data_IF_795254101355
#
_entry.id   IF_795254101355
#
_cell.length_a   1.000
_cell.length_b   1.000
_cell.length_c   1.000
_cell.angle_alpha   90.00
_cell.angle_beta   90.00
_cell.angle_gamma   90.00
#
_symmetry.space_group_name_H-M   'P 1'
#
loop_
_entity.id
_entity.type
_entity.pdbx_description
1 polymer ?
#
# COMPACT_ATOMS: atom_id res chain seq x y z
N UNK A 1 -2.94 6.84 -17.86
CA UNK A 1 -3.68 6.21 -16.74
C UNK A 1 -2.69 6.46 -15.66
N UNK A 2 -2.96 6.95 -14.77
CA UNK A 2 -2.36 7.84 -13.27
C UNK A 2 -2.55 6.76 -12.29
N UNK A 3 -1.56 6.84 -11.36
CA UNK A 3 -1.79 5.59 -10.45
C UNK A 3 -1.32 7.26 -8.70
N UNK A 4 -2.66 6.93 -8.39
CA UNK A 4 -2.58 7.75 -6.58
C UNK A 4 -2.15 7.12 -5.35
N UNK A 5 -1.04 6.86 -4.86
CA UNK A 5 -0.24 6.55 -3.81
C UNK A 5 -0.24 7.66 -2.48
N UNK A 6 -0.70 6.71 -1.87
CA UNK A 6 -0.48 7.33 -0.29
C UNK A 6 -0.41 6.34 0.68
N UNK A 7 0.93 6.42 1.48
CA UNK A 7 1.18 5.91 2.55
C UNK A 7 1.63 6.09 3.48
N UNK A 8 2.41 5.14 5.13
CA UNK A 8 2.50 5.69 6.18
C UNK A 8 3.51 6.70 6.50
N UNK A 9 4.64 5.77 6.31
CA UNK A 9 5.81 6.48 6.28
C UNK A 9 6.51 6.34 4.88
N UNK A 10 7.90 7.39 4.74
CA UNK A 10 8.40 7.59 3.23
C UNK A 10 9.17 6.42 3.09
N UNK A 11 9.37 5.25 4.13
CA UNK A 11 10.18 4.14 3.64
C UNK A 11 9.30 2.71 2.27
N UNK A 12 7.72 2.90 3.17
CA UNK A 12 7.01 1.99 1.96
C UNK A 12 6.84 2.30 0.56
N UNK A 13 6.06 3.18 0.61
CA UNK A 13 5.72 3.41 -0.75
C UNK A 13 6.53 4.99 -1.48
N UNK A 14 7.27 5.06 -0.50
CA UNK A 14 8.26 6.82 -0.62
C UNK A 14 7.60 7.84 -0.33
N UNK A 15 8.22 8.72 -0.77
CA UNK A 15 7.81 10.11 -0.34
C UNK A 15 7.68 11.44 -1.43
N UNK A 16 7.36 12.21 -0.79
CA UNK A 16 7.89 13.57 -1.94
C UNK A 16 9.51 13.87 -1.40
N UNK A 17 10.20 14.51 -2.23
CA UNK A 17 11.53 14.67 -1.68
C UNK A 17 11.56 16.60 -1.77
N UNK A 18 10.54 16.73 -1.63
CA UNK A 18 10.22 18.29 -1.45
C UNK A 18 8.96 18.10 0.13
N UNK A 19 8.86 19.59 0.71
CA UNK A 19 7.53 19.45 1.54
C UNK A 19 6.13 19.50 1.42
N UNK A 20 6.16 19.16 -0.30
CA UNK A 20 4.75 19.31 -0.80
C UNK A 20 3.49 18.36 -0.27
N UNK A 21 2.50 18.98 -0.86
CA UNK A 21 1.11 17.77 -0.09
C UNK A 21 1.02 16.66 -0.99
N UNK A 22 1.34 16.52 -2.19
CA UNK A 22 1.49 16.01 -3.42
C UNK A 22 2.48 16.22 -4.26
N UNK A 23 2.75 15.04 -5.03
CA UNK A 23 4.40 15.13 -6.16
C UNK A 23 4.09 14.32 -6.94
N UNK A 24 5.61 14.31 -8.11
CA UNK A 24 5.12 13.34 -9.47
C UNK A 24 6.68 13.45 -9.45
N UNK A 25 7.06 12.44 -10.81
CA UNK A 25 7.91 12.61 -11.65
C UNK A 25 9.25 13.06 -10.67
N UNK A 26 10.31 13.41 -11.20
CA UNK A 26 11.34 13.70 -10.65
C UNK A 26 11.35 14.44 -9.49
N UNK A 27 10.20 14.87 -8.42
CA UNK A 27 10.06 15.38 -7.21
C UNK A 27 9.24 14.62 -6.61
N UNK A 28 9.30 12.97 -6.80
CA UNK A 28 8.68 11.54 -6.16
C UNK A 28 9.63 10.98 -6.21
N UNK A 29 10.38 10.44 -4.96
CA UNK A 29 11.20 9.34 -4.20
C UNK A 29 10.59 8.40 -4.35
N UNK A 30 10.71 6.91 -5.28
CA UNK A 30 9.86 5.53 -4.83
C UNK A 30 10.43 4.92 -3.56
N UNK A 31 9.78 4.07 -2.91
CA UNK A 31 9.89 2.87 -2.57
C UNK A 31 9.64 1.69 -2.55
N UNK A 32 10.36 0.45 -1.57
CA UNK A 32 9.97 -0.67 -2.30
C UNK A 32 8.56 -1.03 -2.92
N UNK A 33 7.44 -0.47 -1.68
CA UNK A 33 5.76 -1.27 -2.05
C UNK A 33 5.62 -0.73 -3.67
N UNK A 34 5.90 0.81 -4.03
CA UNK A 34 6.15 1.28 -5.02
C UNK A 34 7.11 0.67 -6.32
N UNK A 35 8.15 -0.27 -6.15
CA UNK A 35 8.47 -1.05 -7.25
C UNK A 35 7.43 -2.38 -6.89
N UNK A 36 6.83 -2.72 -5.89
CA UNK A 36 6.29 -4.12 -6.10
C UNK A 36 5.27 -3.74 -6.83
N UNK A 37 4.22 -2.63 -6.38
CA UNK A 37 3.04 -1.94 -7.64
C UNK A 37 3.51 -1.90 -8.93
N UNK A 38 4.60 -1.29 -9.26
CA UNK A 38 5.05 -1.49 -10.53
C UNK A 38 5.31 -2.18 -10.96
N UNK A 39 5.84 -3.75 -10.60
CA UNK A 39 6.21 -4.83 -10.92
C UNK A 39 4.84 -6.00 -11.50
N UNK A 40 3.96 -5.74 -10.66
CA UNK A 40 2.16 -6.36 -10.82
C UNK A 40 1.56 -5.31 -12.56
N UNK A 41 2.03 -4.20 -12.39
CA UNK A 41 1.54 -3.37 -13.52
C UNK A 41 1.91 -3.28 -14.47
N UNK A 42 3.69 -4.09 -14.64
CA UNK A 42 4.09 -4.01 -15.47
C UNK A 42 4.16 -5.87 -16.03
N UNK A 43 4.14 -6.49 -14.86
CA UNK A 43 3.66 -7.97 -15.84
C UNK A 43 2.15 -8.40 -16.79
N UNK A 44 1.32 -7.34 -16.47
CA UNK A 44 -0.07 -6.85 -17.28
C UNK A 44 0.04 -6.36 -18.15
N UNK A 45 1.06 -5.03 -18.18
CA UNK A 45 0.98 -4.62 -19.49
C UNK A 45 2.34 -4.61 -20.61
N UNK A 46 3.57 -5.40 -19.93
CA UNK A 46 4.52 -5.98 -20.23
C UNK A 46 5.72 -4.48 -20.59
N UNK A 47 5.24 -3.58 -19.54
CA UNK A 47 6.06 -2.48 -19.63
C UNK A 47 5.99 -1.87 -18.54
N UNK A 48 7.13 -1.40 -17.73
CA UNK A 48 7.03 -0.73 -16.42
C UNK A 48 6.49 0.93 -16.40
N UNK A 49 5.50 1.32 -16.23
CA UNK A 49 5.37 2.60 -16.16
C UNK A 49 6.39 3.69 -15.14
N UNK A 50 7.17 3.12 -14.32
CA UNK A 50 7.61 3.92 -13.62
C UNK A 50 8.96 4.19 -14.23
N UNK A 51 9.66 2.97 -15.25
CA UNK A 51 10.94 3.47 -15.74
C UNK A 51 10.13 4.16 -17.15
N UNK A 52 9.32 3.55 -17.71
CA UNK A 52 8.84 4.96 -18.48
C UNK A 52 8.57 6.46 -18.65
N UNK A 53 7.87 6.87 -17.32
CA UNK A 53 6.95 7.83 -17.07
C UNK A 53 7.17 8.09 -15.33
N UNK A 54 7.79 8.68 -14.78
CA UNK A 54 7.56 8.09 -13.34
C UNK A 54 6.36 9.28 -13.05
N UNK A 55 5.98 10.35 -13.99
CA UNK A 55 5.09 11.18 -13.81
C UNK A 55 3.86 10.67 -13.86
N UNK A 56 3.47 9.19 -14.33
CA UNK A 56 2.62 8.12 -13.84
C UNK A 56 2.05 8.34 -12.52
N UNK A 57 2.61 8.29 -11.24
CA UNK A 57 2.94 7.84 -10.26
C UNK A 57 2.99 9.45 -9.28
N UNK A 58 1.79 9.56 -8.67
CA UNK A 58 1.50 10.87 -7.89
C UNK A 58 1.30 10.16 -6.91
N UNK A 59 2.22 10.64 -5.77
CA UNK A 59 1.86 10.45 -4.26
C UNK A 59 1.05 11.75 -3.62
N UNK A 60 0.65 11.19 -2.63
CA UNK A 60 -0.35 12.15 -1.99
C UNK A 60 -0.04 12.15 -0.39
N UNK A 61 0.35 13.23 0.24
CA UNK A 61 1.24 12.60 1.10
C UNK A 61 0.01 12.78 2.77
N UNK A 62 -0.01 12.05 3.74
CA UNK A 62 -0.64 11.47 4.91
C UNK A 62 -1.37 13.08 5.36
N UNK A 63 -0.38 13.67 5.29
CA UNK A 63 -1.01 15.00 6.47
C UNK A 63 -2.02 15.83 5.06
N UNK A 64 -1.78 15.93 3.70
CA UNK A 64 -3.08 16.23 3.18
C UNK A 64 -4.66 15.53 3.26
N UNK A 65 -4.18 14.30 3.12
CA UNK A 65 -5.58 13.29 3.83
C UNK A 65 -6.33 13.85 4.47
N UNK A 66 -5.64 14.23 5.76
CA UNK A 66 -5.98 14.94 6.95
C UNK A 66 -6.41 16.18 7.17
N UNK A 67 -5.76 16.54 6.32
CA UNK A 67 -6.30 18.16 6.39
C UNK A 67 -7.30 17.80 4.84
N UNK A 68 -7.37 17.63 4.57
CA UNK A 68 -8.73 17.68 3.19
C UNK A 68 -10.24 16.95 4.18
N UNK A 69 -9.88 15.93 5.27
CA UNK A 69 -10.64 15.38 5.78
C UNK A 69 -11.50 16.63 6.78
N UNK A 70 -10.56 16.95 7.45
CA UNK A 70 -10.86 17.93 8.38
C UNK A 70 -11.67 19.29 7.71
N UNK A 71 -11.42 19.49 6.62
CA UNK A 71 -11.89 20.82 5.49
C UNK A 71 -13.47 19.49 5.33
N UNK A 72 -13.84 18.47 4.56
CA UNK A 72 -14.51 18.09 4.45
C UNK A 72 -15.78 17.26 5.66
N UNK A 73 -15.13 17.50 6.59
CA UNK A 73 -16.23 17.20 8.01
C UNK A 73 -16.96 17.84 8.67
N UNK A 74 -17.03 19.27 7.92
CA UNK A 74 -18.37 20.20 8.08
C UNK A 74 -19.80 19.51 7.81
N UNK A 75 -20.10 18.97 8.97
CA UNK A 75 -21.82 18.42 8.40
C UNK A 75 -21.66 16.61 8.54
N UNK A 76 -20.87 16.20 9.25
CA UNK A 76 -20.78 14.66 9.59
C UNK A 76 -20.80 14.51 10.38
N UNK A 77 -21.56 13.35 10.93
CA UNK A 77 -21.45 12.10 12.03
C UNK A 77 -20.67 10.95 12.07
N UNK A 78 -19.42 11.17 12.45
CA UNK A 78 -18.43 10.20 12.29
C UNK A 78 -19.32 8.84 13.29
N UNK A 79 -19.23 7.57 12.98
CA UNK A 79 -19.34 6.54 14.13
C UNK A 79 -18.95 6.60 15.33
N UNK A 80 -19.39 6.91 16.73
CA UNK A 80 -19.15 7.15 17.87
C UNK A 80 -17.59 6.43 18.51
N UNK A 81 -16.80 6.37 18.78
CA UNK A 81 -15.93 5.87 19.79
C UNK A 81 -16.60 4.35 19.79
N UNK A 82 -17.66 3.42 19.63
CA UNK A 82 -17.93 2.64 20.27
C UNK A 82 -17.06 1.15 19.43
N UNK A 83 -16.58 1.52 17.80
CA UNK A 83 -15.59 0.33 17.24
C UNK A 83 -13.90 0.82 18.05
N UNK A 84 -13.58 0.12 19.56
CA UNK A 84 -12.22 0.24 19.35
C UNK A 84 -11.45 0.38 19.40
N UNK A 85 -11.36 -0.26 17.64
CA UNK A 85 -10.37 -0.30 16.58
C UNK A 85 -9.97 1.10 16.10
N UNK A 86 -8.78 1.09 15.44
CA UNK A 86 -8.58 2.92 15.05
C UNK A 86 -8.71 2.58 13.88
N UNK A 87 -10.01 2.18 13.07
CA UNK A 87 -10.43 2.02 11.74
C UNK A 87 -10.74 3.31 11.25
N UNK A 88 -11.32 3.74 11.79
CA UNK A 88 -11.71 5.41 11.33
C UNK A 88 -10.86 6.59 10.43
N UNK A 89 -9.48 6.31 11.08
CA UNK A 89 -8.41 6.34 10.53
C UNK A 89 -8.24 5.93 8.75
N UNK A 90 -8.27 4.59 8.32
CA UNK A 90 -8.06 3.94 7.46
C UNK A 90 -9.35 3.97 6.49
N UNK A 91 -10.74 4.14 7.23
CA UNK A 91 -11.66 4.68 6.22
C UNK A 91 -11.53 5.77 5.77
N UNK A 92 -11.20 7.12 6.39
CA UNK A 92 -11.32 8.73 5.90
C UNK A 92 -10.46 9.06 4.99
N UNK A 93 -8.86 8.07 5.15
CA UNK A 93 -8.31 8.22 4.52
C UNK A 93 -8.16 7.68 3.09
N UNK A 94 -8.73 6.33 2.90
CA UNK A 94 -8.89 5.83 1.51
C UNK A 94 -10.28 6.82 0.62
N UNK A 95 -11.45 7.28 2.02
CA UNK A 95 -12.46 8.39 0.99
C UNK A 95 -11.80 9.34 0.43
N UNK A 96 -10.29 9.96 1.21
CA UNK A 96 -9.99 11.45 0.72
C UNK A 96 -9.15 10.82 -0.77
N UNK A 97 -8.31 10.09 -0.73
CA UNK A 97 -7.77 9.55 -1.68
C UNK A 97 -8.39 9.21 -2.81
N UNK A 98 -9.61 8.63 -2.68
CA UNK A 98 -10.40 8.16 -3.54
C UNK A 98 -11.37 9.42 -4.09
N UNK A 99 -11.46 10.05 -2.95
CA UNK A 99 -11.97 11.66 -3.60
C UNK A 99 -11.24 12.75 -4.37
N UNK A 100 -9.96 13.23 -4.57
CA UNK A 100 -8.37 13.21 -5.26
C UNK A 100 -8.14 12.53 -6.67
N UNK A 101 -8.38 11.02 -6.80
CA UNK A 101 -8.06 10.03 -7.50
C UNK A 101 -9.38 10.69 -8.96
N UNK A 102 -10.80 10.69 -8.27
CA UNK A 102 -11.86 10.88 -8.94
C UNK A 102 -12.25 12.37 -9.82
N UNK A 103 -11.83 13.34 -8.50
CA UNK A 103 -11.54 15.07 -9.09
C UNK A 103 -10.82 14.99 -10.57
N UNK A 104 -9.38 14.34 -10.15
CA UNK A 104 -8.33 14.24 -11.17
C UNK A 104 -8.68 13.62 -12.54
N UNK A 105 -9.21 12.65 -12.48
CA UNK A 105 -10.32 11.72 -13.65
C UNK A 105 -11.07 12.54 -14.38
N UNK A 106 -12.05 12.87 -13.64
CA UNK A 106 -12.81 13.92 -14.12
C UNK A 106 -12.18 15.15 -14.59
N UNK A 107 -11.33 15.58 -14.26
CA UNK A 107 -10.68 17.04 -14.96
C UNK A 107 -9.83 16.72 -15.94
N UNK A 108 -9.24 15.42 -16.31
CA UNK A 108 -8.42 15.73 -17.24
C UNK A 108 -8.57 13.80 -17.74
N UNK A 109 -10.00 13.42 -17.99
CA UNK A 109 -10.36 12.55 -18.25
C UNK A 109 -9.40 11.50 -19.14
N UNK A 110 -8.20 11.19 -18.00
CA UNK A 110 -7.61 9.85 -17.50
C UNK A 110 -8.13 9.10 -16.76
N UNK A 111 -7.21 7.24 -17.14
CA UNK A 111 -8.21 6.32 -15.85
C UNK A 111 -7.10 6.49 -14.25
N UNK A 112 -7.71 6.76 -13.64
CA UNK A 112 -7.26 6.97 -12.83
C UNK A 112 -6.86 5.76 -11.31
N UNK A 113 -5.81 4.98 -10.98
CA UNK A 113 -5.69 3.97 -9.59
C UNK A 113 -5.69 4.87 -8.66
N UNK A 114 -6.62 4.21 -7.77
CA UNK A 114 -5.83 5.08 -6.40
C UNK A 114 -5.33 4.23 -5.26
N UNK A 115 -4.08 3.88 -4.46
CA UNK A 115 -3.80 2.57 -4.35
C UNK A 115 -3.38 3.47 -2.55
N UNK A 116 -4.32 3.43 -1.37
CA UNK A 116 -3.46 3.51 -0.13
C UNK A 116 -2.89 2.27 0.44
N UNK A 117 -1.84 2.84 0.79
CA UNK A 117 -0.98 1.58 1.75
C UNK A 117 -1.32 1.85 2.99
N UNK A 118 -1.38 0.62 3.83
CA UNK A 118 -1.42 1.12 5.39
C UNK A 118 -0.80 -0.48 6.06
N UNK A 119 -0.21 -0.46 7.13
CA UNK A 119 0.43 -1.50 7.67
C UNK A 119 -1.07 -2.09 8.80
N UNK A 120 -0.74 -3.44 9.11
CA UNK A 120 -2.08 -3.93 9.64
C UNK A 120 -1.55 -4.06 10.98
N UNK A 121 -0.61 -3.71 11.57
CA UNK A 121 0.18 -3.43 12.73
C UNK A 121 -0.67 -4.55 14.00
N UNK A 122 -0.63 -4.74 14.52
CA UNK A 122 -1.58 -5.74 16.13
C UNK A 122 -0.51 -6.12 16.32
N UNK A 123 -0.39 -6.48 18.00
CA UNK A 123 0.12 -7.43 19.41
C UNK A 123 -0.80 -8.23 19.39
N UNK A 124 0.10 -9.40 20.10
CA UNK A 124 -0.72 -10.86 20.18
C UNK A 124 -1.94 -10.99 20.97
N UNK A 125 -2.43 -9.59 21.65
CA UNK A 125 -4.02 -9.74 22.12
C UNK A 125 -4.76 -8.64 21.18
N UNK A 126 -4.72 -8.11 19.73
CA UNK A 126 -5.44 -8.04 18.85
C UNK A 126 -6.49 -8.65 18.47
N UNK A 127 -7.43 -8.58 18.28
CA UNK A 127 -8.69 -9.51 17.54
C UNK A 127 -8.18 -10.01 16.42
N UNK A 128 -8.61 -11.32 16.52
CA UNK A 128 -8.26 -12.20 15.00
C UNK A 128 -8.64 -11.48 13.78
N UNK A 129 -9.57 -10.89 13.63
CA UNK A 129 -10.26 -10.56 12.71
C UNK A 129 -9.77 -8.46 12.43
N UNK A 130 -8.99 -8.17 12.58
CA UNK A 130 -7.99 -7.05 13.45
C UNK A 130 -8.15 -6.78 11.50
N UNK A 131 -7.06 -7.34 11.09
CA UNK A 131 -6.85 -7.04 9.53
C UNK A 131 -8.22 -7.22 8.65
N UNK A 132 -9.06 -7.68 8.76
CA UNK A 132 -10.31 -8.03 7.74
C UNK A 132 -11.17 -6.49 8.06
N UNK A 133 -11.05 -6.18 9.44
CA UNK A 133 -12.03 -5.13 10.03
C UNK A 133 -11.09 -3.87 9.21
N UNK A 134 -9.86 -3.71 9.27
CA UNK A 134 -8.91 -2.57 8.74
C UNK A 134 -9.33 -2.59 7.44
N UNK A 135 -9.25 -3.60 6.24
CA UNK A 135 -9.17 -4.05 5.27
C UNK A 135 -10.38 -3.38 4.84
N UNK A 136 -11.60 -3.58 5.03
CA UNK A 136 -13.39 -3.19 5.33
C UNK A 136 -13.22 -1.52 5.46
N UNK A 137 -12.76 -1.01 6.09
CA UNK A 137 -12.80 -0.02 6.66
C UNK A 137 -12.58 1.04 5.30
N UNK A 138 -10.81 0.64 4.96
CA UNK A 138 -10.40 0.89 3.37
C UNK A 138 -11.52 0.91 2.22
N UNK A 139 -11.76 -0.46 2.14
CA UNK A 139 -13.02 -1.01 1.06
C UNK A 139 -14.26 0.43 1.39
N UNK A 140 -14.77 0.78 2.54
CA UNK A 140 -15.77 1.44 2.80
C UNK A 140 -15.73 2.87 2.35
N UNK A 141 -13.96 3.65 2.96
CA UNK A 141 -13.60 4.46 2.47
C UNK A 141 -13.79 4.93 1.07
N UNK A 142 -13.01 4.13 -0.10
CA UNK A 142 -13.33 4.14 -1.53
C UNK A 142 -14.96 4.33 -1.90
N UNK A 143 -15.83 3.07 -1.63
CA UNK A 143 -16.90 2.96 -1.76
C UNK A 143 -17.62 4.85 -1.56
N UNK A 144 -16.94 5.05 -0.09
CA UNK A 144 -17.97 6.53 0.47
C UNK A 144 -17.18 7.84 -1.05
N UNK A 145 -16.28 7.51 -0.98
CA UNK A 145 -15.70 8.35 -2.79
C UNK A 145 -16.29 8.24 -3.76
N UNK A 146 -17.60 7.10 -3.67
CA UNK A 146 -17.76 6.45 -5.05
C UNK A 146 -17.19 6.50 -6.10
N UNK A 147 -15.98 5.62 -5.74
CA UNK A 147 -14.86 5.70 -6.52
C UNK A 147 -14.31 4.13 -6.66
N UNK A 148 -14.59 3.51 -7.55
CA UNK A 148 -14.09 2.03 -7.97
C UNK A 148 -12.96 1.53 -8.49
N UNK A 149 -11.93 2.70 -8.46
CA UNK A 149 -10.62 1.73 -8.66
C UNK A 149 -9.45 2.39 -7.56
N UNK A 150 -10.38 2.09 -6.48
CA UNK A 150 -9.74 2.22 -5.20
C UNK A 150 -9.52 1.26 -5.05
N UNK A 151 -7.65 0.92 -4.62
CA UNK A 151 -7.17 -0.40 -3.93
C UNK A 151 -6.59 -0.96 -2.47
N UNK A 152 -7.12 -1.24 -1.90
CA UNK A 152 -6.50 -1.20 -0.31
C UNK A 152 -5.00 -2.08 -0.29
N UNK A 153 -4.08 -1.51 -0.19
CA UNK A 153 -2.62 -2.56 0.18
C UNK A 153 -2.53 -2.93 1.88
N UNK A 154 -2.94 -3.42 2.05
CA UNK A 154 -2.70 -3.73 3.94
C UNK A 154 -1.88 -4.75 3.63
N UNK A 155 -0.74 -5.14 4.00
CA UNK A 155 0.30 -6.49 4.55
C UNK A 155 -0.25 -6.70 5.58
N UNK A 156 -0.10 -8.05 5.87
CA UNK A 156 -0.01 -8.84 7.40
C UNK A 156 0.92 -9.32 7.20
N UNK A 157 1.57 -9.37 9.05
CA UNK A 157 1.25 -7.67 9.65
C UNK A 157 1.69 -6.80 8.97
N UNK A 158 3.07 -6.52 8.35
CA UNK A 158 3.46 -5.25 7.14
C UNK A 158 4.24 -5.34 5.99
N UNK A 159 4.91 -4.86 5.42
CA UNK A 159 5.07 -4.64 4.19
C UNK A 159 6.34 -5.95 4.36
N UNK A 160 7.17 -5.68 4.94
CA UNK A 160 8.63 -6.74 5.14
C UNK A 160 7.79 -8.44 5.41
N UNK A 161 6.83 -8.69 5.80
CA UNK A 161 6.29 -10.31 5.46
C UNK A 161 6.58 -10.51 3.96
N UNK A 162 5.66 -9.58 3.23
CA UNK A 162 6.06 -9.70 1.73
C UNK A 162 6.95 -10.13 0.83
N UNK A 163 7.93 -8.98 1.52
CA UNK A 163 9.58 -8.91 0.94
C UNK A 163 10.22 -10.18 1.23
N UNK A 164 9.86 -11.04 3.24
CA UNK A 164 10.42 -12.04 3.50
C UNK A 164 10.44 -12.99 2.30
N UNK A 165 8.91 -13.05 2.24
CA UNK A 165 8.64 -14.25 1.30
C UNK A 165 9.02 -14.20 -0.15
N UNK A 166 9.60 -13.39 -0.69
CA UNK A 166 10.83 -13.47 -1.79
C UNK A 166 12.04 -13.71 -1.43
N UNK A 167 12.90 -12.91 -0.01
CA UNK A 167 14.09 -12.93 0.39
C UNK A 167 14.66 -14.29 1.15
N UNK A 168 13.75 -14.99 1.52
CA UNK A 168 14.43 -15.94 2.37
C UNK A 168 14.80 -16.73 1.46
N UNK A 169 15.88 -18.02 2.46
CA UNK A 169 16.62 -18.80 2.05
C UNK A 169 16.10 -19.73 1.04
N UNK A 170 14.41 -19.94 1.05
CA UNK A 170 13.78 -21.01 0.51
C UNK A 170 12.62 -19.58 0.20
N UNK A 171 13.27 -19.16 -1.24
CA UNK A 171 12.00 -18.01 -1.60
C UNK A 171 10.06 -18.93 -1.94
N UNK A 172 9.83 -18.17 -1.45
CA UNK A 172 8.34 -18.48 -2.02
C UNK A 172 7.86 -19.75 -1.56
N UNK A 173 8.10 -20.19 -0.47
CA UNK A 173 7.71 -21.94 0.17
C UNK A 173 7.54 -21.11 1.92
N UNK A 174 6.34 -21.86 2.49
CA UNK A 174 5.81 -21.56 3.58
C UNK A 174 5.51 -19.92 4.18
N UNK A 175 4.84 -19.05 3.27
CA UNK A 175 5.11 -17.64 3.53
C UNK A 175 3.79 -17.16 4.21
N UNK A 176 3.09 -18.28 4.26
CA UNK A 176 1.46 -17.97 4.75
C UNK A 176 2.12 -17.68 6.48
N UNK A 177 2.98 -18.48 7.34
CA UNK A 177 3.52 -18.10 8.71
C UNK A 177 4.17 -16.74 8.95
N UNK A 178 4.23 -16.16 7.67
CA UNK A 178 4.91 -14.87 7.87
C UNK A 178 4.01 -13.32 8.06
N UNK A 179 3.13 -13.93 7.48
CA UNK A 179 1.64 -13.25 7.92
C UNK A 179 1.20 -13.27 9.70
N UNK A 180 2.03 -13.98 10.22
CA UNK A 180 1.32 -14.67 11.32
C UNK A 180 2.58 -13.87 12.51
N UNK A 181 3.69 -13.17 11.68
CA UNK A 181 4.35 -12.34 13.04
C UNK A 181 3.85 -11.44 13.69
N UNK A 182 4.82 -10.85 14.82
CA UNK A 182 4.34 -10.02 15.24
C UNK A 182 4.76 -8.25 14.36
N UNK A 183 3.69 -7.75 14.49
CA UNK A 183 3.43 -6.58 13.87
C UNK A 183 4.33 -5.49 14.59
N UNK A 184 4.84 -6.13 15.95
CA UNK A 184 5.92 -4.76 16.70
C UNK A 184 6.93 -5.18 16.53
N UNK A 185 7.61 -4.11 15.86
CA UNK A 185 8.96 -4.18 15.43
C UNK A 185 10.44 -4.23 16.93
N UNK A 186 9.38 -4.21 18.23
CA UNK A 186 10.42 -4.62 19.02
C UNK A 186 10.51 -6.10 19.81
N UNK A 187 8.93 -6.61 18.93
CA UNK A 187 8.66 -7.79 19.35
C UNK A 187 10.24 -8.99 18.84
N UNK A 188 10.26 -9.72 19.95
CA UNK A 188 11.53 -10.69 19.75
C UNK A 188 11.26 -11.63 17.95
N UNK A 189 11.97 -11.85 17.02
CA UNK A 189 11.60 -12.45 15.91
C UNK A 189 10.96 -11.44 15.14
N UNK A 190 10.77 -10.45 15.44
CA UNK A 190 9.87 -9.03 14.47
C UNK A 190 9.99 -9.50 12.62
N UNK A 191 8.85 -9.15 12.11
CA UNK A 191 9.43 -8.85 10.60
C UNK A 191 10.79 -8.24 10.03
N UNK A 192 10.89 -7.33 10.61
CA UNK A 192 11.36 -6.23 10.37
C UNK A 192 13.32 -7.11 10.58
N UNK A 193 13.15 -7.46 11.45
CA UNK A 193 13.72 -8.26 12.28
C UNK A 193 14.58 -9.19 11.27
N UNK A 194 13.99 -10.07 10.83
CA UNK A 194 13.88 -11.15 10.08
C UNK A 194 14.83 -10.81 8.52
N UNK A 195 14.13 -9.49 8.19
CA UNK A 195 14.70 -9.33 6.85
C UNK A 195 15.51 -8.41 7.12
N UNK A 196 16.20 -7.96 8.06
CA UNK A 196 17.44 -7.55 8.29
C UNK A 196 18.74 -8.45 8.42
N UNK A 197 18.63 -9.90 9.00
CA UNK A 197 19.39 -11.21 9.12
C UNK A 197 19.40 -11.53 7.67
N UNK A 198 18.22 -11.32 6.18
CA UNK A 198 18.47 -11.53 5.45
C UNK A 198 19.15 -11.18 4.37
N UNK A 199 18.92 -10.08 4.49
CA UNK A 199 19.48 -8.66 3.51
C UNK A 199 20.63 -8.72 4.32
N UNK A 200 21.19 -8.81 5.58
CA UNK A 200 22.75 -8.60 6.14
C UNK A 200 22.52 -7.36 6.35
N UNK A 201 21.72 -6.71 6.54
CA UNK A 201 21.79 -5.53 7.42
C UNK A 201 21.66 -4.47 6.48
N UNK A 202 21.17 -4.72 5.29
CA UNK A 202 20.30 -3.67 4.23
C UNK A 202 19.24 -3.66 4.07
N UNK A 203 18.79 -3.01 4.56
CA UNK A 203 17.45 -2.75 5.27
C UNK A 203 16.68 -1.66 4.50
N UNK A 204 17.40 -0.46 4.41
CA UNK A 204 17.09 0.58 3.87
C UNK A 204 15.84 0.69 2.96
N UNK A 205 15.25 1.43 2.90
CA UNK A 205 14.25 1.84 1.55
C UNK A 205 15.05 1.40 -0.29
N UNK A 206 15.96 2.45 -0.12
CA UNK A 206 16.89 1.82 -1.10
C UNK A 206 17.26 0.63 -1.50
N UNK A 207 17.97 -0.31 -0.31
CA UNK A 207 18.61 -1.36 -0.53
C UNK A 207 17.45 -2.22 -0.90
N UNK A 208 16.61 -2.48 -0.08
CA UNK A 208 14.99 -3.18 -0.40
C UNK A 208 14.61 -2.85 -1.99
N UNK A 209 14.50 -1.61 -2.20
CA UNK A 209 14.34 -1.51 -3.50
C UNK A 209 14.97 -2.03 -4.73
N UNK A 210 16.41 -1.66 -4.47
CA UNK A 210 17.59 -2.25 -5.27
C UNK A 210 17.18 -3.41 -5.44
N UNK A 211 16.52 -4.43 -4.31
CA UNK A 211 16.89 -5.64 -4.50
C UNK A 211 15.80 -6.17 -5.19
N UNK A 212 14.74 -5.73 -4.91
CA UNK A 212 13.41 -6.06 -5.63
C UNK A 212 13.40 -5.88 -7.16
N UNK A 213 14.39 -4.93 -7.48
CA UNK A 213 14.50 -4.53 -9.02
C UNK A 213 15.31 -5.55 -9.61
N UNK A 214 16.67 -6.32 -8.91
CA UNK A 214 17.73 -6.75 -9.02
C UNK A 214 17.11 -8.63 -9.42
N UNK A 215 16.28 -8.61 -8.28
CA UNK A 215 15.95 -9.98 -7.99
C UNK A 215 14.53 -10.85 -8.89
N UNK A 216 13.97 -9.55 -8.72
CA UNK A 216 12.64 -9.38 -9.28
C UNK A 216 11.78 -9.73 -8.07
N UNK A 217 10.67 -9.63 -8.47
CA UNK A 217 9.31 -10.24 -7.51
C UNK A 217 8.21 -11.16 -8.12
N UNK A 218 7.95 -12.45 -7.97
CA UNK A 218 7.11 -13.22 -8.34
C UNK A 218 5.94 -12.86 -7.51
N UNK A 219 5.07 -12.11 -7.95
CA UNK A 219 3.64 -11.81 -7.49
C UNK A 219 3.03 -13.22 -7.28
N UNK A 220 2.69 -13.80 -8.18
CA UNK A 220 1.99 -15.06 -8.47
C UNK A 220 2.49 -16.24 -6.97
N UNK A 221 3.47 -16.51 -7.24
CA UNK A 221 3.88 -17.04 -6.41
C UNK A 221 3.46 -16.58 -4.84
N UNK A 222 3.80 -15.31 -4.67
CA UNK A 222 3.17 -14.70 -3.15
C UNK A 222 2.03 -14.46 -3.15
N UNK A 223 1.49 -14.50 -4.22
CA UNK A 223 -0.67 -14.67 -4.01
C UNK A 223 -0.58 -15.95 -3.95
N UNK A 224 -0.29 -17.02 -4.39
CA UNK A 224 -0.55 -18.48 -3.68
C UNK A 224 -0.26 -18.62 -2.25
N UNK A 225 0.68 -17.78 -1.60
CA UNK A 225 0.78 -18.33 -0.32
C UNK A 225 0.74 -17.31 0.21
N UNK A 226 0.33 -15.99 0.28
CA UNK A 226 0.18 -14.83 1.40
C UNK A 226 -1.31 -14.18 1.15
N UNK A 227 -2.08 -14.46 2.13
CA UNK A 227 -3.87 -14.33 1.74
C UNK A 227 -3.45 -12.70 1.38
N UNK A 228 -2.54 -11.71 2.13
CA UNK A 228 -3.36 -10.41 2.50
C UNK A 228 -2.34 -9.91 1.36
N UNK A 229 -1.14 -10.01 0.71
CA UNK A 229 -0.72 -9.56 -1.04
C UNK A 229 -1.54 -10.19 -2.49
N UNK A 230 -2.37 -11.52 -1.94
CA UNK A 230 -3.37 -12.05 -2.76
C UNK A 230 -4.83 -10.95 -3.00
N UNK A 231 -5.05 -10.66 -1.46
CA UNK A 231 -6.15 -9.52 -2.06
C UNK A 231 -5.80 -8.58 -2.39
N UNK A 232 -4.53 -7.83 -2.20
CA UNK A 232 -4.29 -6.88 -2.75
C UNK A 232 -4.09 -6.78 -4.57
N UNK A 233 -3.46 -8.37 -4.70
CA UNK A 233 -3.16 -8.31 -6.37
C UNK A 233 -4.60 -8.80 -6.64
N UNK A 234 -5.19 -9.10 -6.54
CA UNK A 234 -6.08 -10.00 -7.07
C UNK A 234 -7.34 -8.14 -7.09
N UNK A 235 -7.62 -7.67 -6.26
CA UNK A 235 -8.25 -5.95 -6.31
C UNK A 235 -7.80 -4.90 -7.80
N UNK A 236 -5.93 -5.21 -7.50
CA UNK A 236 -5.36 -4.50 -8.53
C UNK A 236 -5.64 -5.00 -9.76
N UNK A 237 -5.40 -5.83 -10.05
CA UNK A 237 -5.51 -6.65 -11.71
C UNK A 237 -6.87 -6.59 -12.22
N UNK A 238 -7.98 -6.29 -10.84
CA UNK A 238 -9.65 -6.23 -11.31
C UNK A 238 -9.73 -4.85 -12.15
N UNK A 239 -8.66 -3.45 -11.17
CA UNK A 239 -9.05 -2.22 -11.46
C UNK A 239 -8.16 -1.86 -13.14
N UNK A 240 -7.37 -2.25 -13.12
CA UNK A 240 -6.41 -2.46 -14.02
C UNK A 240 -6.78 -3.07 -15.71
N UNK A 241 -8.03 -4.14 -15.38
CA UNK A 241 -8.86 -4.59 -16.27
C UNK A 241 -10.15 -3.99 -16.79
N UNK A 242 -10.24 -2.79 -15.76
CA UNK A 242 -11.58 -1.41 -16.08
C UNK A 242 -10.56 -0.11 -16.95
N UNK A 243 -8.98 -0.26 -17.01
CA UNK A 243 -8.35 0.34 -17.45
C UNK A 243 -8.33 -0.01 -19.10
N UNK A 244 -9.61 -0.16 -19.78
CA UNK A 244 -9.40 -0.19 -21.45
C UNK A 244 -9.02 1.04 -22.19
#
# INVERSE_FOLDING_TARGET
MKIFLSGEGPTDLGCCNTAAATCEGGEFTEGPMTVLIDSVIEQRYKYSPLEIDKATYRFVSKTHLIQLAKENRRGMALPGKKHGINTGYFYVNAWMLGKIAKEYSEATADFCIAILFRDADGTNSSPKNLWKTKLDSMTSGFARAQYNHGVPMLPKPKSEAWILCAAQDLPYQNCEALEDLPGNDDAPDSAKSRLDTVMAGRTSAADVSEWLQENGFNHETTAEQMPSFREFRSRLIEVLEMCR
#
